data_IF_930160608668
#
_entry.id   IF_930160608668
#
_cell.length_a   1.000
_cell.length_b   1.000
_cell.length_c   1.000
_cell.angle_alpha   90.00
_cell.angle_beta   90.00
_cell.angle_gamma   90.00
#
_symmetry.space_group_name_H-M   'P 1'
#
loop_
_entity.id
_entity.type
_entity.pdbx_description
1 polymer ?
#
# COMPACT_ATOMS: atom_id res chain seq x y z
N UNK A 1 73.66 -5.56 -14.34
CA UNK A 1 73.11 -6.64 -13.13
C UNK A 1 73.07 -5.13 -11.92
N UNK A 2 71.42 -4.43 -11.50
CA UNK A 2 70.00 -5.46 -11.83
C UNK A 2 69.19 -4.11 -11.67
N UNK A 3 68.44 -3.76 -12.80
CA UNK A 3 67.13 -2.79 -12.80
C UNK A 3 66.05 -3.70 -11.84
N UNK A 4 65.80 -3.42 -10.82
CA UNK A 4 64.09 -3.80 -10.35
C UNK A 4 63.79 -2.86 -9.32
N UNK A 5 62.21 -2.54 -10.25
CA UNK A 5 61.21 -2.24 -9.09
C UNK A 5 60.61 -0.37 -9.30
N UNK A 6 60.61 0.30 -10.20
CA UNK A 6 59.97 1.64 -9.98
C UNK A 6 58.75 0.95 -10.39
N UNK A 7 57.91 -0.57 -10.39
CA UNK A 7 56.59 -0.86 -10.63
C UNK A 7 55.62 -0.54 -9.30
N UNK A 8 55.68 0.17 -8.68
CA UNK A 8 54.93 0.24 -7.23
C UNK A 8 54.66 1.28 -6.89
N UNK A 9 54.05 2.45 -7.88
CA UNK A 9 53.05 3.49 -7.54
C UNK A 9 51.61 3.34 -8.00
N UNK A 10 51.74 2.46 -9.71
CA UNK A 10 50.96 2.12 -10.65
C UNK A 10 49.56 1.26 -9.53
N UNK A 11 50.13 0.76 -9.14
CA UNK A 11 48.94 -0.56 -8.47
C UNK A 11 48.06 0.09 -7.54
N UNK A 12 48.37 1.16 -6.61
CA UNK A 12 47.68 1.61 -5.55
C UNK A 12 46.31 2.55 -6.31
N UNK A 13 46.22 3.23 -7.37
CA UNK A 13 45.13 4.45 -7.80
C UNK A 13 44.08 3.50 -8.30
N UNK A 14 44.14 1.76 -8.89
CA UNK A 14 42.99 0.61 -9.44
C UNK A 14 42.35 0.60 -8.03
N UNK A 15 42.72 0.04 -6.36
CA UNK A 15 41.49 0.07 -5.94
C UNK A 15 40.31 0.76 -5.58
N UNK A 16 39.74 1.79 -5.91
CA UNK A 16 39.40 2.88 -5.64
C UNK A 16 37.93 2.72 -6.59
N UNK A 17 37.81 1.90 -7.29
CA UNK A 17 37.14 1.41 -8.14
C UNK A 17 35.68 0.25 -7.06
N UNK A 18 35.83 -0.24 -5.99
CA UNK A 18 34.98 -1.30 -5.73
C UNK A 18 34.30 -1.12 -4.54
N UNK A 19 33.32 0.25 -4.45
CA UNK A 19 32.65 0.31 -3.20
C UNK A 19 31.39 0.77 -3.30
N UNK A 20 30.33 0.04 -4.49
CA UNK A 20 28.92 -0.21 -4.49
C UNK A 20 29.05 -0.97 -3.03
N UNK A 21 28.20 0.21 -1.94
CA UNK A 21 27.67 -0.01 -1.08
C UNK A 21 26.63 -0.73 -1.17
N UNK A 22 26.87 -2.33 -1.47
CA UNK A 22 24.82 -2.67 -1.25
C UNK A 22 24.61 -2.73 -0.09
N UNK A 23 23.11 -1.39 -0.59
CA UNK A 23 21.94 -1.03 0.05
C UNK A 23 21.76 -2.47 0.62
N UNK A 24 21.43 -2.58 1.97
CA UNK A 24 20.64 -4.01 2.14
C UNK A 24 19.01 -3.85 1.59
N UNK A 25 18.96 -4.71 0.51
CA UNK A 25 18.00 -4.24 -0.52
C UNK A 25 16.77 -5.39 0.34
N UNK A 26 16.07 -4.67 1.97
CA UNK A 26 15.45 -5.26 2.83
C UNK A 26 14.30 -4.24 2.92
N UNK A 27 13.28 -5.34 3.21
CA UNK A 27 11.90 -4.50 3.69
C UNK A 27 12.29 -3.62 4.63
N UNK A 28 12.04 -2.10 4.33
CA UNK A 28 11.99 -1.13 5.24
C UNK A 28 10.92 -1.21 6.90
N UNK A 29 11.74 -1.13 7.80
CA UNK A 29 11.07 -1.14 9.31
C UNK A 29 10.07 0.34 9.79
N UNK A 30 9.21 -0.05 9.43
CA UNK A 30 7.63 0.96 9.32
C UNK A 30 7.45 0.94 10.89
N UNK A 31 6.70 2.39 11.51
CA UNK A 31 6.44 2.15 12.69
C UNK A 31 4.92 1.94 12.72
N UNK A 32 4.47 0.72 12.75
CA UNK A 32 3.24 0.42 12.55
C UNK A 32 2.28 1.07 14.04
N UNK A 33 3.08 1.16 15.09
CA UNK A 33 2.08 1.33 16.52
C UNK A 33 1.47 2.88 15.61
N UNK A 34 2.51 3.92 15.00
CA UNK A 34 1.75 5.23 14.94
C UNK A 34 0.95 4.50 13.88
N UNK A 35 0.75 4.41 13.06
CA UNK A 35 0.51 4.01 11.73
C UNK A 35 -0.99 3.78 12.05
N UNK A 36 -0.95 2.79 13.04
CA UNK A 36 -2.20 1.80 13.67
C UNK A 36 -3.51 3.37 14.49
N UNK A 37 -2.35 3.81 15.22
CA UNK A 37 -2.89 4.87 16.29
C UNK A 37 -3.38 6.05 15.66
N UNK A 38 -2.79 6.28 14.16
CA UNK A 38 -3.40 6.95 13.31
C UNK A 38 -5.23 6.72 13.12
N UNK A 39 -4.96 5.65 12.59
CA UNK A 39 -6.18 5.29 12.50
C UNK A 39 -6.87 4.81 13.20
N UNK A 40 -6.91 4.71 14.30
CA UNK A 40 -7.78 5.10 15.10
C UNK A 40 -8.85 5.85 15.77
N UNK A 41 -8.10 7.72 15.23
CA UNK A 41 -8.96 8.72 15.41
C UNK A 41 -9.56 8.92 14.18
N UNK A 42 -9.58 8.24 13.10
CA UNK A 42 -10.54 8.43 11.93
C UNK A 42 -11.87 7.35 12.24
N UNK A 43 -11.88 6.68 13.33
CA UNK A 43 -13.54 6.36 13.66
C UNK A 43 -13.82 7.10 14.68
N UNK A 44 -15.16 7.77 14.53
CA UNK A 44 -16.28 8.16 14.86
C UNK A 44 -17.18 7.10 15.73
N UNK A 45 -16.44 6.77 16.96
CA UNK A 45 -17.26 5.75 17.60
C UNK A 45 -17.06 5.59 19.16
N UNK A 46 -17.26 4.94 19.64
CA UNK A 46 -17.59 4.01 20.97
C UNK A 46 -15.85 3.50 20.86
N UNK A 47 -15.67 4.11 22.82
CA UNK A 47 -13.80 3.37 22.64
C UNK A 47 -13.92 2.05 22.81
N UNK A 48 -14.59 0.86 22.69
CA UNK A 48 -14.55 -0.69 22.70
C UNK A 48 -14.22 -0.56 21.46
N UNK A 49 -14.88 -0.14 20.41
CA UNK A 49 -14.79 0.14 18.67
C UNK A 49 -13.59 0.25 18.40
N UNK A 50 -12.90 1.86 18.76
CA UNK A 50 -11.55 2.60 18.57
C UNK A 50 -10.85 1.16 19.18
N UNK A 51 -10.51 0.53 20.19
CA UNK A 51 -9.27 -0.68 20.70
C UNK A 51 -9.50 -1.80 19.34
N UNK A 52 -10.43 -2.53 19.11
CA UNK A 52 -10.94 -3.26 18.40
C UNK A 52 -10.68 -2.65 16.68
N UNK A 53 -10.78 -1.72 16.32
CA UNK A 53 -10.18 -1.42 15.33
C UNK A 53 -8.76 -1.13 15.20
N UNK A 54 -8.18 -0.45 16.40
CA UNK A 54 -6.37 -0.71 16.28
C UNK A 54 -5.93 -2.05 16.06
N UNK A 55 -6.70 -3.25 16.65
CA UNK A 55 -6.11 -4.59 16.59
C UNK A 55 -6.23 -5.06 15.02
N UNK A 56 -7.30 -5.04 14.58
CA UNK A 56 -7.63 -5.10 12.93
C UNK A 56 -6.49 -4.36 11.96
N UNK A 57 -5.79 -3.32 12.89
CA UNK A 57 -5.08 -2.68 11.71
C UNK A 57 -3.94 -3.22 12.22
N UNK A 58 -3.34 -3.30 13.51
CA UNK A 58 -1.93 -3.86 13.77
C UNK A 58 -1.89 -5.12 13.45
N UNK A 59 -2.84 -6.26 13.27
CA UNK A 59 -3.18 -7.24 12.35
C UNK A 59 -2.72 -7.41 11.13
N UNK A 60 -3.22 -6.46 10.23
CA UNK A 60 -3.37 -6.04 8.78
C UNK A 60 -2.15 -5.81 8.84
N UNK A 61 -1.61 -4.69 9.55
CA UNK A 61 0.02 -4.38 9.13
C UNK A 61 0.79 -5.39 9.24
N UNK A 62 0.50 -6.38 9.87
CA UNK A 62 2.02 -7.12 10.58
C UNK A 62 1.16 -8.66 9.29
N UNK A 63 0.59 -8.85 9.02
CA UNK A 63 0.39 -9.93 7.94
C UNK A 63 1.21 -9.24 6.32
N UNK A 64 0.67 -8.39 6.00
CA UNK A 64 0.89 -7.24 5.16
C UNK A 64 2.61 -7.34 5.64
N UNK A 65 3.71 -6.93 6.29
CA UNK A 65 4.61 -6.69 6.17
C UNK A 65 5.42 -7.99 6.35
N UNK A 66 4.43 -9.63 6.53
CA UNK A 66 5.47 -11.08 6.19
C UNK A 66 5.19 -11.37 4.49
N UNK A 67 4.12 -10.55 4.01
CA UNK A 67 3.76 -11.00 2.53
C UNK A 67 4.66 -9.40 1.81
N UNK A 68 5.57 -8.79 2.31
CA UNK A 68 6.36 -7.95 1.67
C UNK A 68 7.75 -8.59 1.71
N UNK A 69 8.14 -9.04 3.21
CA UNK A 69 8.82 -9.78 3.03
C UNK A 69 9.14 -11.07 2.50
N UNK A 70 7.76 -12.24 2.43
CA UNK A 70 7.70 -13.28 1.65
C UNK A 70 8.38 -12.96 -0.04
N UNK A 71 7.78 -11.90 -0.47
CA UNK A 71 7.63 -11.60 -2.03
C UNK A 71 8.96 -10.51 -2.07
N UNK A 72 9.58 -10.18 -1.59
CA UNK A 72 10.68 -8.97 -1.70
C UNK A 72 11.91 -9.27 -2.67
N UNK A 73 12.12 -10.50 -2.76
CA UNK A 73 12.86 -10.89 -3.78
C UNK A 73 12.58 -11.14 -5.54
N UNK A 74 11.05 -11.17 -5.52
CA UNK A 74 10.74 -11.53 -6.56
C UNK A 74 10.46 -9.80 -7.07
N UNK A 75 10.64 -8.65 -6.52
CA UNK A 75 10.09 -7.22 -6.80
C UNK A 75 11.94 -6.48 -7.53
N UNK A 76 11.13 -5.62 -8.15
CA UNK A 76 12.56 -5.07 -8.88
C UNK A 76 13.15 -4.07 -8.72
N UNK A 77 14.26 -3.73 -7.95
CA UNK A 77 15.34 -2.96 -7.78
C UNK A 77 14.09 -1.22 -7.66
N UNK A 78 13.61 -0.91 -8.46
CA UNK A 78 13.05 -0.05 -9.61
C UNK A 78 11.83 0.25 -8.48
N UNK A 79 11.06 -0.64 -8.76
CA UNK A 79 9.69 -0.77 -7.66
C UNK A 79 9.82 -0.90 -6.25
N UNK A 80 10.90 -1.08 -5.83
CA UNK A 80 11.42 -0.96 -4.29
C UNK A 80 11.66 0.47 -4.33
N UNK A 81 12.37 1.29 -4.78
CA UNK A 81 12.97 2.06 -4.75
C UNK A 81 11.56 3.06 -5.03
N UNK A 82 10.69 3.03 -5.74
CA UNK A 82 9.51 3.81 -5.98
C UNK A 82 8.83 3.47 -4.89
N UNK A 83 8.23 2.62 -4.55
CA UNK A 83 7.44 2.24 -3.07
C UNK A 83 8.00 2.97 -1.83
N UNK A 84 9.07 2.40 -1.94
CA UNK A 84 9.62 3.29 -0.18
C UNK A 84 9.92 5.11 -0.37
N UNK A 85 9.67 5.45 -1.94
CA UNK A 85 10.05 6.70 -1.53
C UNK A 85 8.44 7.35 -0.93
N UNK A 86 7.00 6.94 -1.73
CA UNK A 86 6.36 7.26 -0.58
C UNK A 86 6.22 7.61 0.47
N UNK A 87 6.71 6.37 1.06
CA UNK A 87 6.62 6.93 3.06
C UNK A 87 7.60 8.04 3.20
N UNK A 88 8.33 9.04 2.53
CA UNK A 88 9.79 9.48 2.62
C UNK A 88 8.61 11.00 2.66
N UNK A 89 7.52 11.34 2.12
CA UNK A 89 6.63 12.45 1.92
C UNK A 89 5.94 12.96 2.91
N UNK A 90 5.97 12.17 4.52
CA UNK A 90 5.23 12.30 5.91
C UNK A 90 4.35 11.77 5.44
N UNK A 91 3.52 11.48 6.78
CA UNK A 91 2.29 10.96 7.05
C UNK A 91 2.39 9.68 7.63
N UNK A 92 1.71 8.79 7.72
CA UNK A 92 1.75 7.17 8.65
C UNK A 92 2.15 5.98 7.38
N UNK A 93 3.13 5.70 7.16
CA UNK A 93 3.52 4.39 5.89
C UNK A 93 2.74 3.15 6.67
N UNK A 94 2.27 2.82 6.09
CA UNK A 94 1.69 1.42 5.87
C UNK A 94 2.67 0.25 5.03
N UNK A 95 2.50 -1.02 5.62
CA UNK A 95 2.66 -2.43 4.99
C UNK A 95 1.90 -2.58 4.01
N UNK A 96 0.58 -2.57 4.33
CA UNK A 96 -0.93 -2.43 3.25
C UNK A 96 -0.32 -1.75 1.74
N UNK A 97 0.22 -0.54 1.97
CA UNK A 97 -0.02 0.44 1.22
C UNK A 97 1.40 -0.37 0.06
N UNK A 98 2.24 -0.33 1.29
CA UNK A 98 3.62 -0.82 0.47
C UNK A 98 3.66 -2.52 0.19
N UNK A 99 2.66 -3.28 0.34
CA UNK A 99 2.41 -4.26 -0.32
C UNK A 99 1.78 -3.92 -1.74
N UNK A 100 0.32 -2.97 -2.18
CA UNK A 100 -0.42 -2.90 -2.89
C UNK A 100 0.76 -1.69 -3.38
N UNK A 101 1.30 -1.20 -3.84
CA UNK A 101 2.40 -0.58 -4.80
C UNK A 101 3.20 -1.70 -5.29
N UNK A 102 3.91 -2.46 -4.71
CA UNK A 102 5.10 -3.46 -5.08
C UNK A 102 4.35 -4.39 -6.32
N UNK A 103 3.02 -4.39 -5.81
CA UNK A 103 1.79 -5.42 -6.72
C UNK A 103 1.37 -4.38 -8.37
N UNK A 104 1.39 -3.12 -8.04
CA UNK A 104 1.13 -2.47 -9.08
C UNK A 104 1.94 -2.46 -9.88
N UNK A 105 3.69 -1.92 -9.32
CA UNK A 105 4.61 -1.45 -10.04
C UNK A 105 5.42 -3.14 -10.57
N UNK A 106 4.78 -3.82 -10.52
CA UNK A 106 5.44 -5.42 -11.09
C UNK A 106 4.12 -5.67 -11.73
N UNK A 107 3.05 -5.36 -11.83
CA UNK A 107 2.28 -5.37 -12.32
C UNK A 107 2.01 -6.98 -12.28
N UNK A 108 1.66 -7.71 -10.94
CA UNK A 108 0.83 -8.85 -10.33
C UNK A 108 -0.06 -8.46 -9.86
N UNK A 109 -0.69 -7.54 -9.59
CA UNK A 109 -2.17 -7.53 -9.35
C UNK A 109 -2.83 -8.23 -10.26
N UNK A 110 -4.05 -8.51 -9.77
CA UNK A 110 -4.85 -10.01 -10.32
C UNK A 110 -5.66 -9.03 -10.96
N UNK A 111 -5.51 -9.37 -12.69
CA UNK A 111 -6.55 -8.66 -13.15
C UNK A 111 -8.01 -9.61 -13.26
N UNK A 112 -9.21 -9.31 -13.29
CA UNK A 112 -10.08 -10.01 -13.16
C UNK A 112 -10.90 -9.84 -14.70
N UNK A 113 -10.46 -10.91 -15.41
CA UNK A 113 -10.58 -10.77 -16.57
C UNK A 113 -12.04 -11.40 -16.71
N UNK A 114 -13.31 -11.09 -16.56
CA UNK A 114 -14.39 -12.40 -16.25
C UNK A 114 -14.32 -12.76 -17.75
N UNK A 115 -14.65 -13.94 -18.44
CA UNK A 115 -14.00 -15.01 -19.39
C UNK A 115 -14.81 -13.92 -20.92
N UNK A 116 -15.87 -13.09 -20.43
CA UNK A 116 -16.81 -12.32 -21.58
C UNK A 116 -15.67 -10.97 -21.14
N UNK A 117 -15.23 -10.64 -20.99
CA UNK A 117 -14.53 -8.66 -21.15
C UNK A 117 -15.35 -7.74 -20.01
N UNK A 118 -15.44 -8.77 -18.83
CA UNK A 118 -17.22 -7.67 -18.08
C UNK A 118 -16.13 -7.62 -17.01
N UNK A 119 -15.69 -5.96 -16.67
CA UNK A 119 -15.23 -5.81 -15.09
C UNK A 119 -15.93 -6.51 -14.13
N UNK A 120 -15.52 -7.78 -13.47
CA UNK A 120 -16.18 -8.39 -12.11
C UNK A 120 -15.49 -7.53 -10.90
N UNK A 121 -16.33 -6.96 -9.99
CA UNK A 121 -15.82 -6.34 -8.89
C UNK A 121 -14.96 -7.09 -7.93
N UNK A 122 -13.80 -5.88 -7.04
CA UNK A 122 -12.80 -6.56 -6.28
C UNK A 122 -13.28 -8.02 -5.32
N UNK A 123 -12.12 -8.12 -4.86
CA UNK A 123 -12.36 -9.24 -3.54
C UNK A 123 -12.93 -8.18 -2.76
N UNK A 124 -13.91 -8.56 -2.04
CA UNK A 124 -15.18 -7.30 -1.29
C UNK A 124 -16.45 -7.02 -1.27
N UNK A 125 -16.47 -7.24 -2.95
CA UNK A 125 -17.83 -7.35 -3.66
C UNK A 125 -18.73 -8.07 -3.32
N UNK A 126 -19.94 -7.31 -2.66
CA UNK A 126 -21.35 -8.26 -2.09
C UNK A 126 -21.28 -9.55 -2.98
N UNK A 127 -21.14 -10.67 -2.87
CA UNK A 127 -21.55 -12.01 -3.60
C UNK A 127 -23.41 -11.74 -3.59
N UNK A 128 -23.84 -11.10 -5.07
CA UNK A 128 -25.49 -11.02 -5.80
C UNK A 128 -25.14 -10.40 -6.92
N UNK A 129 -24.11 -9.62 -7.46
CA UNK A 129 -24.52 -9.05 -8.66
C UNK A 129 -23.93 -9.92 -9.65
N UNK A 130 -24.94 -11.11 -9.45
CA UNK A 130 -25.47 -11.95 -11.12
C UNK A 130 -26.46 -11.04 -11.78
N UNK A 131 -26.35 -10.71 -13.02
CA UNK A 131 -27.05 -10.09 -13.72
C UNK A 131 -28.33 -10.39 -13.79
N UNK A 132 -30.17 -10.19 -13.12
CA UNK A 132 -30.64 -10.80 -13.62
C UNK A 132 -32.01 -9.41 -14.05
N UNK A 133 -32.67 -9.30 -15.40
CA UNK A 133 -33.29 -8.43 -15.26
C UNK A 133 -34.31 -7.99 -14.63
N UNK A 134 -34.23 -6.27 -15.02
CA UNK A 134 -35.15 -5.24 -14.27
C UNK A 134 -36.01 -5.75 -13.62
N UNK A 135 -37.07 -6.71 -12.93
CA UNK A 135 -37.97 -6.16 -12.37
C UNK A 135 -38.21 -6.18 -10.85
N UNK A 136 -38.62 -4.86 -10.81
CA UNK A 136 -38.35 -3.74 -9.53
C UNK A 136 -39.03 -4.97 -8.49
N UNK A 137 -39.17 -5.57 -7.01
CA UNK A 137 -39.88 -5.80 -5.98
C UNK A 137 -38.77 -5.83 -5.12
N UNK A 138 -38.90 -5.19 -3.87
CA UNK A 138 -38.95 -5.74 -2.63
C UNK A 138 -38.10 -6.00 -1.68
N UNK A 139 -36.83 -4.98 -1.22
CA UNK A 139 -36.22 -6.09 -0.22
C UNK A 139 -34.71 -5.51 -0.01
N UNK A 140 -34.45 -4.42 -0.08
CA UNK A 140 -33.12 -3.96 0.22
C UNK A 140 -32.82 -2.74 1.21
N UNK A 141 -32.51 -3.72 2.37
CA UNK A 141 -32.64 -2.03 3.84
C UNK A 141 -31.74 -1.02 3.14
N UNK A 142 -32.83 0.44 3.13
CA UNK A 142 -32.54 1.23 3.11
C UNK A 142 -31.52 1.83 3.58
N UNK A 143 -30.78 1.25 4.06
CA UNK A 143 -29.26 1.59 5.26
C UNK A 143 -27.91 1.83 3.95
N UNK A 144 -28.26 1.04 2.93
CA UNK A 144 -26.96 1.13 1.91
C UNK A 144 -27.37 2.12 0.39
N UNK A 145 -28.30 2.70 0.50
CA UNK A 145 -29.12 3.68 -0.74
C UNK A 145 -28.42 4.54 -0.35
N UNK A 146 -27.68 5.38 -1.36
CA UNK A 146 -26.99 6.33 -1.44
C UNK A 146 -28.05 7.83 -1.65
N UNK A 147 -27.51 8.50 -0.59
CA UNK A 147 -29.18 9.74 -0.31
C UNK A 147 -28.89 10.28 -1.79
N UNK A 148 -30.34 10.68 -2.40
CA UNK A 148 -30.17 11.50 -3.62
C UNK A 148 -29.70 12.90 -3.32
N UNK A 149 -28.72 13.43 -4.71
CA UNK A 149 -28.10 14.22 -4.93
C UNK A 149 -28.36 15.93 -4.03
N UNK A 150 -30.15 15.87 -4.04
CA UNK A 150 -30.65 17.14 -3.31
C UNK A 150 -30.65 17.00 -1.89
N UNK A 151 -30.59 15.77 -1.46
CA UNK A 151 -30.28 15.13 0.23
C UNK A 151 -28.69 15.17 1.04
N UNK A 152 -27.82 15.85 -0.43
CA UNK A 152 -26.55 15.65 0.32
C UNK A 152 -26.08 17.37 0.60
N UNK A 153 -24.86 17.48 1.66
CA UNK A 153 -24.98 18.64 2.45
C UNK A 153 -23.91 19.21 1.38
N UNK A 154 -24.44 20.39 1.41
CA UNK A 154 -23.33 21.49 0.41
C UNK A 154 -22.52 21.73 1.50
N UNK A 155 -20.64 21.30 1.18
CA UNK A 155 -19.68 21.83 2.00
C UNK A 155 -19.36 23.20 2.25
N UNK A 156 -19.79 23.95 0.97
CA UNK A 156 -19.83 25.27 1.23
C UNK A 156 -20.71 26.42 1.62
N UNK A 157 -21.70 26.02 2.30
CA UNK A 157 -22.75 26.58 2.67
C UNK A 157 -22.42 26.35 3.95
N UNK A 158 -21.61 25.18 4.36
CA UNK A 158 -21.56 25.08 6.22
C UNK A 158 -20.42 25.80 6.65
N UNK A 159 -19.69 26.40 5.64
CA UNK A 159 -18.60 26.73 5.67
C UNK A 159 -18.47 27.97 5.79
N UNK A 160 -19.41 29.07 5.18
CA UNK A 160 -20.04 30.23 4.80
C UNK A 160 -20.75 30.47 6.13
N UNK A 161 -21.46 29.60 6.88
CA UNK A 161 -22.76 29.95 8.00
C UNK A 161 -22.24 29.83 9.20
N UNK A 162 -20.67 30.86 9.36
CA UNK A 162 -19.52 31.30 10.41
C UNK A 162 -19.41 32.89 10.57
#
# INVERSE_FOLDING_TARGET
>A
MTQIRTLLPAALLLALLGSVAARADAVPQLDVEKTCASAGRVNIGSSATEEESRNGCLRSEREAKKEAERRWGDYSAAAKSQCQSQFKAGGYPSYVEMVTCLELASGTVPTQTGSDGTAVGGPGSPKGATQAPQERSGGASSLTQEPAASQRTNPIQVLEKK
#
